data_IF_093993209064
#
_entry.id   IF_093993209064
#
_cell.length_a   1.000
_cell.length_b   1.000
_cell.length_c   1.000
_cell.angle_alpha   90.00
_cell.angle_beta   90.00
_cell.angle_gamma   90.00
#
_symmetry.space_group_name_H-M   'P 1'
#
loop_
_entity.id
_entity.type
_entity.pdbx_description
1 polymer ?
#
# COMPACT_ATOMS: atom_id res chain seq x y z
N UNK A 1 -10.85 -8.67 4.36
CA UNK A 1 -11.35 -8.42 5.78
C UNK A 1 -10.52 -7.46 6.71
N UNK A 2 -10.67 -6.34 7.00
CA UNK A 2 -9.54 -5.73 7.73
C UNK A 2 -9.26 -6.29 8.83
N UNK A 3 -7.70 -6.68 8.91
CA UNK A 3 -7.68 -7.14 10.28
C UNK A 3 -5.70 -6.35 10.21
N UNK A 4 -5.12 -6.40 11.60
CA UNK A 4 -3.63 -6.37 12.08
C UNK A 4 -3.02 -7.19 10.74
N UNK A 5 -1.61 -7.06 10.55
CA UNK A 5 -1.06 -7.52 9.45
C UNK A 5 -0.20 -8.09 10.52
N UNK A 6 -0.31 -9.91 10.12
CA UNK A 6 0.70 -10.81 10.80
C UNK A 6 1.94 -10.72 9.81
N UNK A 7 2.49 -10.34 10.51
CA UNK A 7 4.35 -10.35 10.03
C UNK A 7 5.48 -11.09 10.70
N UNK A 8 6.49 -11.49 10.19
CA UNK A 8 7.59 -12.31 10.71
C UNK A 8 8.44 -11.77 11.91
N UNK A 9 9.34 -12.08 12.42
CA UNK A 9 10.47 -11.40 13.38
C UNK A 9 11.24 -10.03 12.42
N UNK A 10 11.09 -9.32 12.89
CA UNK A 10 11.88 -7.56 12.58
C UNK A 10 13.38 -8.45 12.17
N UNK A 11 13.85 -7.27 11.66
CA UNK A 11 13.30 -6.34 10.69
C UNK A 11 12.74 -6.77 9.19
N UNK A 12 12.01 -5.95 9.17
CA UNK A 12 11.35 -6.15 7.92
C UNK A 12 10.84 -4.56 7.20
N UNK A 13 9.84 -4.33 5.99
CA UNK A 13 10.12 -3.06 6.13
C UNK A 13 8.53 -2.58 5.59
N UNK A 14 8.46 -1.39 6.05
CA UNK A 14 6.62 -0.26 5.57
C UNK A 14 6.62 0.41 4.74
N UNK A 15 5.93 0.49 3.73
CA UNK A 15 5.02 0.93 2.90
C UNK A 15 4.10 1.98 3.27
N UNK A 16 4.37 3.06 3.80
CA UNK A 16 2.89 4.27 4.23
C UNK A 16 2.26 5.26 3.63
N UNK A 17 1.61 4.70 3.01
CA UNK A 17 0.53 5.62 1.51
C UNK A 17 -0.66 6.40 2.68
N UNK A 18 -0.68 7.49 2.73
CA UNK A 18 -1.39 8.59 3.68
C UNK A 18 -1.60 9.36 2.34
N UNK A 19 -2.99 9.35 2.30
CA UNK A 19 -3.72 10.15 1.19
C UNK A 19 -5.07 10.91 1.48
N UNK A 20 -5.11 11.78 0.67
CA UNK A 20 -6.61 12.19 0.68
C UNK A 20 -7.66 12.41 -0.58
N UNK A 21 -8.59 11.95 -0.54
CA UNK A 21 -8.91 11.39 -1.69
C UNK A 21 -9.84 12.76 -2.40
N UNK A 22 -10.39 13.10 -3.76
CA UNK A 22 -11.15 13.61 -4.27
C UNK A 22 -12.76 13.19 -4.32
N UNK A 23 -13.18 14.23 -4.93
CA UNK A 23 -14.81 13.80 -4.99
C UNK A 23 -14.92 12.21 -5.63
N UNK A 24 -14.70 12.21 -6.84
CA UNK A 24 -14.04 11.32 -8.07
C UNK A 24 -14.32 9.71 -7.08
N UNK A 25 -15.11 9.08 -7.48
CA UNK A 25 -15.12 7.87 -6.83
C UNK A 25 -15.14 7.04 -7.86
N UNK A 26 -15.34 6.81 -8.87
CA UNK A 26 -15.79 5.79 -9.83
C UNK A 26 -14.30 5.04 -10.43
N UNK A 27 -14.49 3.97 -10.15
CA UNK A 27 -13.73 3.00 -10.28
C UNK A 27 -12.33 2.62 -9.09
N UNK A 28 -12.25 3.62 -8.10
CA UNK A 28 -12.02 3.41 -6.73
C UNK A 28 -11.48 2.53 -6.18
N UNK A 29 -12.58 1.87 -5.82
CA UNK A 29 -12.95 0.84 -5.00
C UNK A 29 -12.72 -0.96 -6.02
N UNK A 30 -12.70 -0.64 -7.08
CA UNK A 30 -11.93 -1.64 -7.93
C UNK A 30 -11.00 -1.58 -7.94
N UNK A 31 -9.97 -0.54 -8.79
CA UNK A 31 -8.53 -0.26 -8.64
C UNK A 31 -7.89 -0.80 -7.61
N UNK A 32 -8.44 -0.11 -5.85
CA UNK A 32 -7.74 -0.16 -4.21
C UNK A 32 -7.64 -1.84 -4.33
N UNK A 33 -8.65 -2.77 -4.21
CA UNK A 33 -8.77 -4.42 -4.38
C UNK A 33 -7.42 -4.70 -5.25
N UNK A 34 -7.68 -4.12 -6.22
CA UNK A 34 -6.92 -5.15 -7.42
C UNK A 34 -5.00 -4.68 -7.18
N UNK A 35 -5.16 -3.75 -7.01
CA UNK A 35 -3.76 -3.25 -6.50
C UNK A 35 -3.27 -4.10 -5.15
N UNK A 36 -4.36 -4.31 -4.04
CA UNK A 36 -3.42 -5.17 -2.71
C UNK A 36 -3.39 -6.95 -3.51
N UNK A 37 -4.47 -7.18 -4.77
CA UNK A 37 -4.49 -8.56 -4.84
C UNK A 37 -3.35 -8.55 -5.95
N UNK A 38 -2.33 -7.37 -6.50
CA UNK A 38 -0.94 -7.66 -7.38
C UNK A 38 -0.27 -7.44 -6.15
N UNK A 39 -0.34 -6.56 -5.27
CA UNK A 39 0.79 -6.69 -4.14
C UNK A 39 1.12 -8.20 -3.11
N UNK A 40 -0.02 -8.34 -3.27
CA UNK A 40 -0.11 -9.71 -2.65
C UNK A 40 0.65 -11.06 -2.94
N UNK A 41 0.65 -10.90 -4.42
CA UNK A 41 1.53 -11.89 -5.47
C UNK A 41 3.04 -11.55 -5.64
N UNK A 42 3.52 -10.66 -5.04
CA UNK A 42 4.89 -9.87 -5.47
C UNK A 42 5.92 -10.72 -4.17
N UNK A 43 6.97 -11.17 -4.66
CA UNK A 43 8.15 -11.87 -3.45
C UNK A 43 8.36 -10.45 -2.56
N UNK A 44 8.06 -10.73 -1.88
CA UNK A 44 8.42 -9.94 -0.42
C UNK A 44 7.01 -9.74 0.22
N UNK A 45 6.29 -9.28 -0.13
CA UNK A 45 5.30 -9.32 0.31
C UNK A 45 4.70 -9.85 1.56
N UNK A 46 4.87 -8.85 2.56
CA UNK A 46 4.00 -9.96 4.01
C UNK A 46 2.87 -9.62 4.82
N UNK A 47 2.63 -8.52 4.28
CA UNK A 47 0.94 -8.20 4.72
C UNK A 47 0.59 -6.47 4.45
N UNK A 48 -0.60 -6.64 4.70
CA UNK A 48 -1.08 -4.61 4.09
C UNK A 48 -2.24 -4.68 5.73
N UNK A 49 -2.43 -3.46 5.77
CA UNK A 49 -3.84 -3.40 6.73
C UNK A 49 -3.97 -1.63 6.47
N UNK A 50 -5.38 -0.99 6.37
CA UNK A 50 -5.57 0.19 5.87
C UNK A 50 -6.78 0.87 6.44
N UNK A 51 -7.32 1.60 6.94
CA UNK A 51 -8.36 2.69 7.45
C UNK A 51 -8.37 3.48 6.93
N UNK A 52 -9.55 4.32 6.49
CA UNK A 52 -9.67 5.54 5.78
C UNK A 52 -11.07 6.16 6.51
N UNK A 53 -10.59 7.59 6.96
CA UNK A 53 -11.59 8.23 6.94
C UNK A 53 -11.74 9.92 6.03
N UNK A 54 -11.04 10.96 6.69
CA UNK A 54 -10.99 12.04 5.88
C UNK A 54 -9.46 11.42 5.04
N UNK A 55 -8.93 11.05 6.00
CA UNK A 55 -7.64 10.69 5.48
C UNK A 55 -7.10 9.02 5.62
N UNK A 56 -7.18 8.84 4.75
CA UNK A 56 -6.71 7.08 4.63
C UNK A 56 -5.05 6.77 4.82
N UNK A 57 -5.05 5.47 5.44
CA UNK A 57 -3.61 5.24 5.74
C UNK A 57 -3.88 3.78 4.88
N UNK A 58 -2.96 3.53 4.21
CA UNK A 58 -2.59 2.07 3.68
C UNK A 58 -0.46 1.54 4.28
N UNK A 59 -1.05 0.59 4.88
CA UNK A 59 0.88 0.22 5.20
C UNK A 59 0.72 -1.40 4.78
N UNK A 60 1.64 -1.06 3.77
CA UNK A 60 2.31 -2.60 3.69
C UNK A 60 3.76 -3.27 3.80
N UNK A 61 3.50 -4.10 3.92
CA UNK A 61 4.70 -4.58 5.03
C UNK A 61 5.72 -5.46 3.87
N UNK A 62 6.74 -5.91 3.83
CA UNK A 62 7.67 -6.20 3.15
C UNK A 62 8.78 -6.59 3.59
N UNK A 63 9.87 -7.43 2.66
CA UNK A 63 11.43 -8.22 3.10
C UNK A 63 12.56 -7.39 3.70
N UNK A 64 12.06 -6.66 2.02
CA UNK A 64 13.45 -5.66 1.81
C UNK A 64 13.35 -5.11 0.85
N UNK A 65 13.72 -4.22 0.84
CA UNK A 65 13.86 -2.72 -0.23
C UNK A 65 13.75 -3.18 -1.64
N UNK A 66 14.44 -4.05 -2.27
CA UNK A 66 14.36 -4.36 -3.60
C UNK A 66 12.99 -4.70 -3.81
N UNK A 67 11.92 -5.66 -3.10
CA UNK A 67 10.97 -5.81 -3.30
C UNK A 67 10.17 -4.61 -3.36
N UNK A 68 10.48 -3.53 -2.85
CA UNK A 68 9.30 -2.48 -2.21
C UNK A 68 9.66 -1.61 -3.90
N UNK A 69 10.87 -1.81 -4.21
CA UNK A 69 11.47 -1.27 -5.31
C UNK A 69 10.63 -1.62 -6.54
N UNK A 70 10.68 -2.79 -6.78
CA UNK A 70 10.27 -4.13 -8.29
C UNK A 70 8.60 -3.47 -7.81
N UNK A 71 8.10 -3.43 -6.55
CA UNK A 71 6.17 -3.30 -6.66
C UNK A 71 5.98 -1.93 -7.05
N UNK A 72 6.66 -0.88 -6.45
CA UNK A 72 6.43 0.43 -7.23
C UNK A 72 6.49 0.62 -8.16
N UNK A 73 7.83 0.02 -9.25
CA UNK A 73 7.80 -0.02 -10.28
C UNK A 73 6.60 -0.73 -11.31
N UNK A 74 6.28 -1.73 -10.79
CA UNK A 74 5.17 -2.68 -10.81
C UNK A 74 3.52 -1.40 -11.05
N UNK A 75 3.42 -0.90 -9.65
CA UNK A 75 2.36 -0.81 -9.51
C UNK A 75 1.93 0.93 -10.10
N UNK A 76 3.15 1.40 -10.64
CA UNK A 76 3.16 2.83 -11.60
C UNK A 76 3.00 2.23 -13.03
N UNK A 77 3.12 1.74 -13.67
CA UNK A 77 3.11 0.53 -14.72
C UNK A 77 1.55 0.70 -15.13
N UNK A 78 0.67 -0.37 -13.73
CA UNK A 78 -0.47 -0.34 -13.40
C UNK A 78 -1.35 0.38 -13.55
N UNK A 79 -1.16 1.88 -12.87
CA UNK A 79 -1.67 3.03 -12.83
C UNK A 79 -1.62 3.88 -14.10
N UNK A 80 -0.90 4.11 -14.28
CA UNK A 80 -0.35 4.76 -16.10
C UNK A 80 -1.07 4.40 -16.57
N UNK A 81 -1.43 2.63 -16.98
CA UNK A 81 -2.34 2.11 -18.08
C UNK A 81 -4.17 2.61 -16.99
N UNK A 82 -4.35 2.79 -16.17
CA UNK A 82 -5.75 3.03 -15.36
C UNK A 82 -6.20 4.45 -15.59
N UNK A 83 -5.24 5.72 -16.26
CA UNK A 83 -5.48 6.97 -15.51
C UNK A 83 -6.34 7.55 -14.59
N UNK A 84 -6.23 6.42 -13.31
CA UNK A 84 -7.21 6.97 -12.48
C UNK A 84 -6.48 7.78 -11.30
N UNK A 85 -4.73 7.52 -11.19
CA UNK A 85 -4.28 7.90 -10.27
C UNK A 85 -4.76 9.51 -9.41
N UNK A 86 -4.60 9.99 -11.08
CA UNK A 86 -4.46 11.66 -10.39
C UNK A 86 -5.75 11.89 -10.30
N UNK A 87 -6.89 11.31 -10.64
CA UNK A 87 -8.34 11.78 -10.21
C UNK A 87 -8.65 11.17 -9.26
N UNK A 88 -8.16 10.68 -8.67
CA UNK A 88 -8.98 9.85 -6.63
C UNK A 88 -8.39 10.81 -6.04
N UNK A 89 -6.87 10.91 -6.37
CA UNK A 89 -6.16 11.34 -4.96
C UNK A 89 -6.05 13.25 -5.50
N UNK A 90 -6.60 13.90 -4.35
CA UNK A 90 -6.14 15.03 -3.85
C UNK A 90 -5.35 15.78 -3.67
N UNK A 91 -4.25 14.61 -2.70
CA UNK A 91 -2.93 14.66 -2.35
C UNK A 91 -2.85 13.47 -1.68
N UNK A 92 -1.37 12.89 -1.72
CA UNK A 92 -0.93 11.33 -1.20
C UNK A 92 0.54 11.62 -0.66
N UNK A 93 1.11 10.86 0.19
CA UNK A 93 2.61 10.86 0.21
C UNK A 93 2.99 9.40 0.67
N UNK A 94 4.00 9.09 0.10
CA UNK A 94 4.45 7.49 0.71
C UNK A 94 5.54 7.59 1.53
N UNK A 95 5.98 6.99 2.08
CA UNK A 95 6.85 6.86 3.15
C UNK A 95 7.20 5.73 3.25
N UNK A 96 9.12 5.30 3.15
CA UNK A 96 9.38 3.69 3.57
C UNK A 96 9.98 3.97 4.88
N UNK A 97 9.36 2.90 5.75
CA UNK A 97 10.63 3.11 7.09
C UNK A 97 10.64 1.28 6.60
N UNK A 98 11.89 1.27 8.08
CA UNK A 98 12.32 0.06 8.43
C UNK A 98 11.53 -0.18 9.44
N UNK A 99 11.10 -1.47 9.78
CA UNK A 99 10.27 -1.68 10.72
C UNK A 99 11.67 -2.80 11.73
N UNK A 100 12.35 -1.91 12.85
CA UNK A 100 13.42 -3.02 13.74
C UNK A 100 12.94 -3.89 14.54
N UNK A 101 11.80 -3.00 14.80
CA UNK A 101 11.47 -3.75 16.79
C UNK A 101 9.49 -3.60 16.12
N UNK A 102 8.83 -4.41 16.56
CA UNK A 102 7.69 -4.92 16.67
C UNK A 102 7.25 -5.34 18.37
N UNK A 103 5.98 -5.40 18.67
CA UNK A 103 5.49 -5.83 19.82
C UNK A 103 3.81 -5.66 19.71
N UNK A 104 3.29 -6.82 20.54
CA UNK A 104 1.53 -7.06 20.52
C UNK A 104 1.22 -7.95 20.99
N UNK A 105 -0.24 -8.21 20.90
CA UNK A 105 -0.86 -9.10 21.99
C UNK A 105 -1.61 -9.77 21.01
#
# INVERSE_FOLDING_TARGET
MPSIANTPEPPYYAVIFTSQRTEIDIGYDAMAARMVELAAQQPGFLGVESARNEVGVTVSYWADLASIKAWKAHAEHQEAQRLGHQQWYQHFKTRIAKVERDYGI
#
